data_IF_499027140262
#
_entry.id   IF_499027140262
#
_cell.length_a   1.000
_cell.length_b   1.000
_cell.length_c   1.000
_cell.angle_alpha   90.00
_cell.angle_beta   90.00
_cell.angle_gamma   90.00
#
_symmetry.space_group_name_H-M   'P 1'
#
loop_
_entity.id
_entity.type
_entity.pdbx_description
1 polymer ?
#
# COMPACT_ATOMS: atom_id res chain seq x y z
N UNK A 1 -58.33 22.31 -1.20
CA UNK A 1 -57.39 22.88 -1.96
C UNK A 1 -55.66 22.67 -0.75
N UNK A 2 -55.77 23.22 0.50
CA UNK A 2 -54.93 23.78 1.89
C UNK A 2 -55.02 21.75 2.63
N UNK A 3 -55.97 21.21 2.31
CA UNK A 3 -55.74 19.81 3.53
C UNK A 3 -54.81 19.13 2.30
N UNK A 4 -55.34 18.94 0.61
CA UNK A 4 -54.39 18.35 -0.72
C UNK A 4 -52.60 18.96 -0.16
N UNK A 5 -52.64 19.98 0.15
CA UNK A 5 -51.12 20.78 -0.09
C UNK A 5 -50.39 20.19 1.61
N UNK A 6 -51.24 19.73 2.72
CA UNK A 6 -50.56 19.74 3.53
C UNK A 6 -50.25 17.87 3.72
N UNK A 7 -50.60 17.33 2.74
CA UNK A 7 -51.13 15.68 2.97
C UNK A 7 -49.40 15.51 1.80
N UNK A 8 -49.79 16.12 1.07
CA UNK A 8 -48.14 16.26 0.20
C UNK A 8 -47.12 16.56 0.46
N UNK A 9 -46.76 17.88 1.54
CA UNK A 9 -45.88 17.84 2.11
C UNK A 9 -45.45 16.34 3.30
N UNK A 10 -45.99 16.63 3.90
CA UNK A 10 -45.98 15.43 4.90
C UNK A 10 -45.85 13.76 3.84
N UNK A 11 -45.99 13.43 3.19
CA UNK A 11 -45.08 12.28 2.30
C UNK A 11 -44.02 12.71 1.70
N UNK A 12 -43.80 13.61 1.51
CA UNK A 12 -42.50 13.92 0.81
C UNK A 12 -41.66 13.85 1.84
N UNK A 13 -42.06 14.52 2.71
CA UNK A 13 -40.75 14.27 4.54
C UNK A 13 -40.89 12.95 5.18
N UNK A 14 -41.43 12.21 4.76
CA UNK A 14 -41.75 11.06 5.18
C UNK A 14 -40.93 9.98 4.13
N UNK A 15 -40.49 10.54 2.38
CA UNK A 15 -39.76 10.00 1.86
C UNK A 15 -38.23 10.14 1.83
N UNK A 16 -38.33 11.56 2.55
CA UNK A 16 -36.85 12.16 2.60
C UNK A 16 -36.29 11.45 3.98
N UNK A 17 -37.49 10.78 4.83
CA UNK A 17 -36.56 10.28 6.00
C UNK A 17 -35.90 8.76 5.66
N UNK A 18 -36.86 8.06 5.17
CA UNK A 18 -36.49 6.65 5.04
C UNK A 18 -35.56 6.75 4.06
N UNK A 19 -34.97 7.65 2.89
CA UNK A 19 -33.70 7.69 2.14
C UNK A 19 -32.29 7.47 3.34
N UNK A 20 -32.66 8.32 4.26
CA UNK A 20 -31.44 8.60 5.30
C UNK A 20 -31.16 7.19 5.80
N UNK A 21 -31.92 6.09 6.03
CA UNK A 21 -31.74 4.80 6.83
C UNK A 21 -31.31 3.65 5.45
N UNK A 22 -31.52 4.06 4.74
CA UNK A 22 -31.59 2.90 3.31
C UNK A 22 -30.10 1.57 3.33
N UNK A 23 -29.21 2.47 3.52
CA UNK A 23 -27.79 2.00 3.81
C UNK A 23 -27.20 1.30 5.21
N UNK A 24 -28.23 1.92 6.42
CA UNK A 24 -27.69 1.01 7.64
C UNK A 24 -27.76 -0.22 7.96
N UNK A 25 -26.91 -1.15 8.06
CA UNK A 25 -26.93 -2.63 8.35
C UNK A 25 -26.28 -3.19 6.67
N UNK A 26 -26.29 -2.37 5.78
CA UNK A 26 -26.37 -3.06 4.22
C UNK A 26 -24.90 -3.58 4.23
N UNK A 27 -24.65 -4.80 3.80
CA UNK A 27 -23.20 -5.36 3.47
C UNK A 27 -22.46 -5.34 2.22
N UNK A 28 -21.41 -4.01 2.64
CA UNK A 28 -20.97 -3.68 1.35
C UNK A 28 -19.55 -5.09 1.66
N UNK A 29 -19.57 -5.80 -0.28
CA UNK A 29 -18.71 -6.56 -0.07
C UNK A 29 -18.01 -6.20 -0.92
N UNK A 30 -16.39 -7.03 -0.09
CA UNK A 30 -15.03 -6.47 -1.06
C UNK A 30 -14.43 -7.34 -1.48
N UNK A 31 -14.18 -7.75 -2.83
CA UNK A 31 -13.26 -8.76 -3.00
C UNK A 31 -11.37 -8.79 -3.04
N UNK A 32 -11.25 -9.27 -2.30
CA UNK A 32 -9.22 -9.44 -2.44
C UNK A 32 -8.65 -10.05 -3.03
N UNK A 33 -7.85 -9.71 -3.65
CA UNK A 33 -7.35 -10.51 -5.23
C UNK A 33 -5.94 -10.21 -4.85
N UNK A 34 -5.21 -11.37 -4.29
CA UNK A 34 -3.85 -10.94 -3.80
C UNK A 34 -3.40 -12.46 -3.74
N UNK A 35 -2.04 -12.87 -3.51
CA UNK A 35 -1.39 -14.40 -3.27
C UNK A 35 -1.94 -14.87 -2.06
N UNK A 36 -2.76 -15.81 -2.00
CA UNK A 36 -2.55 -16.87 -1.01
C UNK A 36 -2.06 -17.86 -0.77
N UNK A 37 -1.06 -18.11 -1.74
CA UNK A 37 -0.46 -19.33 -2.24
C UNK A 37 1.29 -18.89 -3.07
N UNK A 38 1.97 -19.88 -2.69
CA UNK A 38 2.94 -20.03 -2.97
C UNK A 38 4.27 -19.30 -2.21
N UNK A 39 5.49 -18.29 -2.80
CA UNK A 39 6.34 -18.00 -2.10
C UNK A 39 6.23 -16.38 -1.43
N UNK A 40 4.86 -15.75 -2.17
CA UNK A 40 4.65 -14.38 -1.58
C UNK A 40 2.98 -14.82 -0.45
N UNK A 41 2.72 -16.22 -0.06
CA UNK A 41 1.78 -16.43 0.91
C UNK A 41 1.93 -15.74 2.10
N UNK A 42 2.76 -15.85 2.59
CA UNK A 42 3.03 -14.76 4.21
C UNK A 42 2.34 -13.88 4.32
N UNK A 43 2.94 -12.74 2.82
CA UNK A 43 2.15 -11.56 3.03
C UNK A 43 1.27 -11.10 2.68
N UNK A 44 0.61 -11.74 1.49
CA UNK A 44 -1.19 -11.95 0.81
C UNK A 44 -2.22 -12.34 2.69
N UNK A 45 -1.31 -13.01 3.53
CA UNK A 45 -2.23 -13.84 4.66
C UNK A 45 -2.32 -12.54 5.60
N UNK A 46 -1.33 -12.19 6.23
CA UNK A 46 -1.51 -11.24 6.73
C UNK A 46 -1.70 -9.61 5.83
N UNK A 47 -1.96 -9.40 4.89
CA UNK A 47 -2.99 -8.61 4.05
C UNK A 47 -4.35 -8.65 4.32
N UNK A 48 -4.63 -9.87 3.87
CA UNK A 48 -6.35 -10.10 4.18
C UNK A 48 -6.82 -10.00 5.86
N UNK A 49 -5.95 -10.64 6.41
CA UNK A 49 -6.38 -10.57 7.91
C UNK A 49 -6.42 -9.00 8.36
N UNK A 50 -5.10 -7.78 7.78
CA UNK A 50 -5.32 -6.56 7.98
C UNK A 50 -6.98 -5.96 7.28
N UNK A 51 -7.11 -6.42 6.39
CA UNK A 51 -8.70 -6.33 5.81
C UNK A 51 -9.80 -6.37 6.81
N UNK A 52 -9.70 -7.51 7.05
CA UNK A 52 -11.00 -8.24 8.01
C UNK A 52 -10.64 -7.13 9.02
N UNK A 53 -9.76 -7.33 9.90
CA UNK A 53 -9.34 -6.13 10.99
C UNK A 53 -10.33 -4.86 11.09
N UNK A 54 -9.88 -4.20 10.02
CA UNK A 54 -10.25 -3.15 9.67
C UNK A 54 -11.97 -2.61 9.34
N UNK A 55 -12.27 -3.94 8.15
CA UNK A 55 -13.75 -4.37 7.52
C UNK A 55 -14.39 -4.48 9.09
N UNK A 56 -13.92 -5.14 10.22
CA UNK A 56 -14.35 -4.61 11.91
C UNK A 56 -14.48 -3.75 12.13
N UNK A 57 -13.60 -2.96 12.53
CA UNK A 57 -13.62 -1.73 13.02
C UNK A 57 -14.19 -0.71 12.14
N UNK A 58 -14.51 -0.72 11.03
CA UNK A 58 -14.98 0.57 10.40
C UNK A 58 -16.17 -0.29 9.76
N UNK A 59 -17.10 -1.30 10.39
CA UNK A 59 -18.47 -1.64 10.25
C UNK A 59 -19.40 -1.17 11.43
N UNK A 60 -20.54 -1.07 10.90
CA UNK A 60 -21.58 -0.90 12.00
C UNK A 60 -21.81 0.49 12.42
N UNK A 61 -21.87 1.26 13.61
CA UNK A 61 -21.85 2.15 14.70
C UNK A 61 -20.39 3.32 13.94
N UNK A 62 -19.41 2.40 14.20
CA UNK A 62 -17.95 3.06 13.85
C UNK A 62 -18.05 3.37 12.18
N UNK A 63 -18.93 3.06 11.81
CA UNK A 63 -18.77 3.62 9.81
C UNK A 63 -19.87 5.19 10.31
N UNK A 64 -19.46 5.95 9.11
CA UNK A 64 -20.44 6.84 9.10
C UNK A 64 -21.65 6.64 8.25
N UNK A 65 -21.46 5.83 7.18
CA UNK A 65 -22.63 5.54 6.81
C UNK A 65 -23.15 4.39 7.34
N UNK A 66 -23.14 3.64 8.27
CA UNK A 66 -23.80 2.76 8.79
C UNK A 66 -23.53 1.67 8.50
N UNK A 67 -23.06 1.11 7.30
CA UNK A 67 -22.74 -0.08 6.07
C UNK A 67 -22.07 -0.97 7.53
N UNK A 68 -21.92 -2.37 6.74
CA UNK A 68 -21.04 -3.30 7.59
C UNK A 68 -19.87 -3.62 6.16
N UNK A 69 -18.80 -3.89 6.68
CA UNK A 69 -17.99 -4.68 5.34
C UNK A 69 -17.54 -6.15 5.16
N UNK A 70 -17.49 -6.93 4.52
CA UNK A 70 -17.43 -8.40 4.69
C UNK A 70 -16.11 -8.54 3.06
N UNK A 71 -15.12 -8.93 3.73
CA UNK A 71 -13.65 -9.14 2.65
C UNK A 71 -14.11 -10.59 2.19
N UNK A 72 -13.80 -10.99 1.28
CA UNK A 72 -13.81 -12.29 -0.01
C UNK A 72 -12.82 -12.52 -0.44
N UNK A 73 -12.10 -13.36 0.04
CA UNK A 73 -10.52 -13.12 -0.36
C UNK A 73 -10.48 -14.00 -1.91
N UNK A 74 -9.54 -14.18 -2.82
CA UNK A 74 -9.57 -14.54 -3.92
C UNK A 74 -7.65 -14.96 -4.30
N UNK A 75 -7.49 -16.12 -3.99
CA UNK A 75 -5.79 -16.39 -4.49
C UNK A 75 -5.55 -15.52 -5.76
N UNK A 76 -4.92 -15.00 -5.99
CA UNK A 76 -4.23 -14.80 -7.39
C UNK A 76 -3.10 -15.30 -7.31
N UNK A 77 -2.68 -16.27 -6.86
CA UNK A 77 -1.27 -16.86 -7.38
C UNK A 77 0.22 -16.12 -7.90
N UNK A 78 -0.28 -14.68 -7.31
CA UNK A 78 1.22 -13.97 -8.15
C UNK A 78 1.12 -13.56 -9.39
N UNK A 79 -0.77 -14.12 -9.69
CA UNK A 79 -0.40 -14.14 -12.04
C UNK A 79 -1.33 -12.88 -12.15
N UNK A 80 -1.26 -12.41 -13.09
CA UNK A 80 -1.81 -11.52 -14.11
C UNK A 80 -3.09 -12.34 -14.31
N UNK A 81 -2.95 -13.06 -14.72
CA UNK A 81 -3.93 -14.31 -15.65
C UNK A 81 -4.86 -14.53 -14.34
N UNK A 82 -4.64 -14.98 -13.12
CA UNK A 82 -5.39 -15.44 -12.13
C UNK A 82 -6.08 -14.27 -11.73
N UNK A 83 -5.26 -13.36 -11.18
CA UNK A 83 -6.05 -11.88 -11.09
C UNK A 83 -7.22 -11.70 -11.84
N UNK A 84 -7.65 -11.74 -12.81
CA UNK A 84 -8.31 -11.57 -13.78
C UNK A 84 -9.66 -12.48 -13.93
N UNK A 85 -9.01 -13.99 -13.58
CA UNK A 85 -10.41 -15.23 -13.50
C UNK A 85 -10.43 -14.84 -11.92
N UNK A 86 -9.60 -14.63 -10.95
CA UNK A 86 -10.46 -13.92 -9.64
C UNK A 86 -11.33 -12.77 -9.81
N UNK A 87 -11.39 -11.54 -10.82
CA UNK A 87 -12.07 -10.36 -10.79
C UNK A 87 -13.37 -10.88 -11.39
N UNK A 88 -13.48 -11.79 -12.46
CA UNK A 88 -14.35 -11.90 -13.09
C UNK A 88 -15.37 -13.19 -12.29
N UNK A 89 -14.99 -13.90 -11.17
CA UNK A 89 -15.11 -14.75 -10.18
C UNK A 89 -16.55 -13.67 -9.47
N UNK A 90 -15.31 -12.45 -9.01
CA UNK A 90 -15.88 -11.66 -8.25
C UNK A 90 -17.19 -11.08 -8.83
N UNK A 91 -17.42 -10.42 -9.92
CA UNK A 91 -18.23 -9.74 -10.96
C UNK A 91 -19.43 -10.71 -10.66
N UNK A 92 -19.41 -12.04 -11.07
CA UNK A 92 -20.27 -13.16 -11.28
C UNK A 92 -20.95 -13.10 -9.99
N UNK A 93 -19.96 -12.45 -8.87
CA UNK A 93 -20.72 -12.97 -7.18
C UNK A 93 -21.55 -11.50 -7.42
N UNK A 94 -21.73 -10.37 -7.60
CA UNK A 94 -21.80 -9.01 -7.49
C UNK A 94 -20.81 -8.33 -7.09
N UNK A 95 -20.29 -8.75 -6.61
CA UNK A 95 -19.07 -7.82 -5.62
C UNK A 95 -18.47 -6.80 -6.66
N UNK A 96 -18.68 -5.14 -6.18
CA UNK A 96 -18.76 -4.08 -6.83
C UNK A 96 -17.52 -3.22 -6.31
N UNK A 97 -16.56 -3.72 -5.35
CA UNK A 97 -15.65 -3.35 -4.86
C UNK A 97 -14.55 -4.68 -4.72
N UNK A 98 -13.28 -3.84 -5.55
CA UNK A 98 -12.12 -5.07 -5.62
C UNK A 98 -11.05 -4.36 -4.82
N UNK A 99 -10.11 -4.93 -4.24
CA UNK A 99 -8.94 -4.64 -3.48
C UNK A 99 -7.64 -5.42 -3.89
N UNK A 100 -6.68 -5.13 -4.33
CA UNK A 100 -5.20 -5.75 -4.98
C UNK A 100 -4.36 -4.81 -4.54
N UNK A 101 -3.33 -5.82 -4.06
CA UNK A 101 -1.80 -4.72 -4.14
C UNK A 101 -0.40 -5.44 -3.71
N UNK A 102 -0.48 -7.04 -3.89
CA UNK A 102 0.22 -7.81 -4.16
C UNK A 102 0.72 -7.96 -5.72
N UNK A 103 1.46 -6.94 -6.04
CA UNK A 103 2.36 -7.11 -7.44
C UNK A 103 1.49 -6.00 -8.23
N UNK A 104 2.37 -5.16 -8.66
CA UNK A 104 2.01 -4.20 -9.68
C UNK A 104 1.59 -4.48 -11.37
N UNK A 105 2.36 -6.04 -11.70
CA UNK A 105 1.75 -6.49 -12.84
C UNK A 105 0.16 -6.91 -12.26
N UNK A 106 0.24 -7.72 -11.90
CA UNK A 106 -1.31 -8.39 -11.26
C UNK A 106 -2.24 -6.80 -11.41
N UNK A 107 -2.04 -5.98 -10.68
CA UNK A 107 -3.09 -4.63 -10.50
C UNK A 107 -2.91 -3.72 -11.55
N UNK A 108 -1.63 -3.72 -12.78
CA UNK A 108 -2.13 -3.19 -14.31
C UNK A 108 -3.52 -3.78 -14.97
N UNK A 109 -3.16 -5.56 -14.66
CA UNK A 109 -4.31 -6.25 -15.66
C UNK A 109 -5.71 -5.96 -14.65
N UNK A 110 -5.59 -5.65 -14.13
CA UNK A 110 -7.19 -5.57 -12.81
C UNK A 110 -7.24 -3.92 -13.39
N UNK A 111 -6.66 -3.43 -13.52
CA UNK A 111 -7.17 -1.80 -13.98
C UNK A 111 -7.74 -2.03 -15.87
N UNK A 112 -6.80 -2.65 -16.12
CA UNK A 112 -7.93 -3.26 -17.62
C UNK A 112 -8.97 -4.03 -17.45
N UNK A 113 -9.18 -4.95 -16.44
CA UNK A 113 -10.10 -5.97 -16.82
C UNK A 113 -11.09 -4.70 -16.11
N UNK A 114 -11.15 -3.88 -15.10
CA UNK A 114 -12.37 -3.39 -14.42
C UNK A 114 -12.45 -2.48 -15.70
N UNK A 115 -11.69 -1.36 -16.39
CA UNK A 115 -12.07 -0.71 -17.08
C UNK A 115 -12.99 -1.29 -18.61
N UNK A 116 -12.77 -2.48 -19.15
CA UNK A 116 -13.24 -3.20 -20.04
C UNK A 116 -14.59 -3.79 -19.49
N UNK A 117 -15.06 -4.03 -17.91
CA UNK A 117 -16.01 -4.44 -17.63
C UNK A 117 -16.81 -3.46 -17.17
N UNK A 118 -16.32 -2.24 -16.63
CA UNK A 118 -17.86 -0.98 -16.37
C UNK A 118 -17.96 -0.50 -17.66
N UNK A 119 -17.11 -0.50 -18.97
CA UNK A 119 -17.46 -0.32 -20.48
C UNK A 119 -18.33 -0.94 -20.92
N UNK A 120 -18.68 -2.22 -20.46
CA UNK A 120 -19.96 -3.00 -21.24
C UNK A 120 -20.97 -3.35 -19.87
N UNK A 121 -20.66 -3.00 -19.09
CA UNK A 121 -21.85 -3.59 -18.13
C UNK A 121 -22.51 -2.19 -17.08
N UNK A 122 -23.01 -1.16 -17.67
CA UNK A 122 -23.03 0.21 -17.33
C UNK A 122 -24.10 -0.10 -16.08
N UNK A 123 -23.94 0.69 -15.09
CA UNK A 123 -25.23 0.49 -13.70
C UNK A 123 -24.38 -0.64 -12.96
N UNK A 124 -23.20 -1.68 -13.31
CA UNK A 124 -23.01 -2.78 -12.42
C UNK A 124 -21.54 -2.26 -12.36
N UNK A 125 -20.72 -1.03 -12.66
CA UNK A 125 -19.44 -0.66 -12.63
C UNK A 125 -18.82 -0.95 -11.12
N UNK A 126 -17.60 -1.45 -11.47
CA UNK A 126 -16.95 -1.98 -10.15
C UNK A 126 -15.45 -0.96 -9.78
N UNK A 127 -15.10 -0.89 -8.53
CA UNK A 127 -14.13 0.34 -8.29
C UNK A 127 -13.06 -0.78 -7.80
N UNK A 128 -12.07 -0.25 -7.67
CA UNK A 128 -10.50 -1.08 -7.53
C UNK A 128 -9.44 -0.18 -6.70
N UNK A 129 -9.86 -0.62 -5.45
CA UNK A 129 -9.11 0.24 -4.11
C UNK A 129 -7.82 -0.88 -4.32
N UNK A 130 -6.51 -0.11 -5.01
CA UNK A 130 -5.48 -0.39 -4.73
C UNK A 130 -4.41 -0.14 -3.66
N UNK A 131 -4.20 -0.94 -2.38
CA UNK A 131 -3.82 -0.83 -0.73
C UNK A 131 -2.28 -0.35 -0.84
N UNK A 132 -1.29 -1.56 -2.18
CA UNK A 132 -0.06 -1.44 -2.05
C UNK A 132 0.79 -1.83 -3.17
N UNK A 133 -0.02 -2.00 -4.50
CA UNK A 133 1.26 -2.16 -5.88
C UNK A 133 1.93 -0.53 -6.02
N UNK A 134 2.53 -0.38 -6.20
CA UNK A 134 3.22 0.79 -6.08
C UNK A 134 3.71 1.74 -7.49
N UNK A 135 3.71 0.99 -8.58
CA UNK A 135 4.02 0.99 -9.90
C UNK A 135 3.82 2.56 -10.15
N UNK A 136 4.63 3.44 -10.34
CA UNK A 136 3.51 4.99 -10.55
C UNK A 136 3.43 4.94 -12.36
N UNK A 137 3.22 4.05 -12.98
CA UNK A 137 2.71 3.91 -14.23
C UNK A 137 0.73 3.73 -13.82
N UNK A 138 0.48 2.96 -12.82
CA UNK A 138 -0.87 3.00 -12.22
C UNK A 138 -1.63 4.02 -12.11
N UNK A 139 -1.14 5.10 -12.09
CA UNK A 139 -1.87 6.69 -11.49
C UNK A 139 -0.43 7.78 -12.79
N UNK A 140 -0.34 7.25 -13.69
CA UNK A 140 0.74 7.97 -15.12
C UNK A 140 -0.23 7.56 -15.82
N UNK A 141 0.76 6.94 -17.21
CA UNK A 141 0.35 6.38 -18.15
C UNK A 141 -1.04 5.21 -18.15
N UNK A 142 -1.24 4.38 -17.03
CA UNK A 142 -2.22 3.42 -17.09
C UNK A 142 -3.16 4.18 -15.81
N UNK A 143 -3.69 5.42 -16.01
CA UNK A 143 -4.54 5.77 -14.81
C UNK A 143 -5.40 5.27 -15.16
N UNK A 144 -6.70 5.22 -13.96
CA UNK A 144 -7.53 4.96 -14.57
C UNK A 144 -9.09 6.20 -13.42
N UNK A 145 -10.45 6.12 -13.78
CA UNK A 145 -11.25 6.67 -13.21
C UNK A 145 -11.76 5.45 -12.01
N UNK A 146 -11.54 4.68 -12.50
CA UNK A 146 -12.26 3.71 -11.58
C UNK A 146 -11.09 2.80 -10.65
N UNK A 147 -9.79 3.58 -11.10
CA UNK A 147 -8.42 2.94 -9.72
C UNK A 147 -7.95 3.62 -8.83
N UNK A 148 -7.92 3.85 -7.64
CA UNK A 148 -7.68 4.86 -6.30
C UNK A 148 -6.57 3.77 -5.86
N UNK A 149 -5.36 5.10 -5.61
CA UNK A 149 -4.20 4.35 -4.84
C UNK A 149 -4.19 4.78 -3.64
N UNK A 150 -3.72 3.92 -2.75
CA UNK A 150 -3.64 4.20 -0.95
C UNK A 150 -2.32 4.41 -0.64
N UNK A 151 -1.70 3.75 -1.73
CA UNK A 151 0.11 3.98 -0.82
C UNK A 151 1.00 4.80 -2.01
N UNK A 152 1.69 4.94 -1.52
CA UNK A 152 2.75 6.02 -2.30
C UNK A 152 3.60 5.24 -2.98
N UNK A 153 3.66 5.95 -4.13
CA UNK A 153 4.19 5.15 -5.19
C UNK A 153 5.79 4.83 -4.75
N UNK A 154 6.64 4.06 -6.04
CA UNK A 154 8.06 4.54 -6.00
C UNK A 154 8.13 5.16 -6.15
N UNK A 155 7.83 6.78 -7.42
CA UNK A 155 8.78 7.73 -7.29
C UNK A 155 8.58 8.70 -6.28
N UNK A 156 6.98 8.81 -5.14
CA UNK A 156 6.84 9.27 -4.45
C UNK A 156 8.08 8.70 -2.88
N UNK A 157 8.46 7.28 -2.96
CA UNK A 157 9.12 6.68 -1.80
C UNK A 157 10.34 7.06 -2.18
N UNK A 158 10.47 6.86 -3.94
CA UNK A 158 12.28 7.14 -3.66
C UNK A 158 12.79 8.84 -3.95
N UNK A 159 11.80 9.69 -4.62
CA UNK A 159 11.99 11.20 -4.16
C UNK A 159 12.30 11.50 -2.21
N UNK A 160 11.39 11.10 -1.43
CA UNK A 160 12.16 10.76 0.04
C UNK A 160 12.92 10.01 0.70
N UNK A 161 13.25 9.43 -0.54
CA UNK A 161 14.22 8.39 -0.01
C UNK A 161 15.92 9.12 -0.59
N UNK A 162 16.20 9.61 -1.36
CA UNK A 162 17.31 9.95 -1.98
C UNK A 162 17.26 11.43 -1.33
N UNK A 163 16.38 11.99 -0.50
CA UNK A 163 15.73 13.13 0.03
C UNK A 163 16.97 12.83 1.04
N UNK A 164 16.88 11.66 1.39
CA UNK A 164 17.49 11.76 2.82
C UNK A 164 19.04 11.03 2.71
N UNK A 165 19.47 10.51 1.75
CA UNK A 165 20.78 10.16 1.01
C UNK A 165 21.56 11.43 1.01
N UNK A 166 21.32 12.41 0.90
CA UNK A 166 21.32 13.52 0.39
C UNK A 166 22.40 13.96 1.08
N UNK A 167 22.06 13.96 3.07
CA UNK A 167 22.83 14.68 3.74
C UNK A 167 23.82 13.45 3.90
N UNK A 168 23.96 12.55 3.75
CA UNK A 168 24.62 10.88 4.11
C UNK A 168 25.75 10.89 3.50
N UNK A 169 26.89 11.56 3.80
CA UNK A 169 28.04 11.74 2.97
C UNK A 169 29.22 9.55 3.02
N UNK A 170 28.42 9.12 3.75
CA UNK A 170 29.60 8.17 4.14
C UNK A 170 28.97 7.13 2.60
N UNK A 171 27.90 7.56 2.16
CA UNK A 171 26.97 6.37 0.76
C UNK A 171 28.04 7.15 -0.14
N UNK A 172 28.76 6.47 -0.73
CA UNK A 172 29.59 6.32 -1.97
C UNK A 172 29.67 5.70 -3.16
N UNK A 173 29.63 4.14 -2.88
CA UNK A 173 28.84 3.09 -3.98
C UNK A 173 27.78 2.31 -3.20
N UNK A 174 26.86 2.63 -4.44
CA UNK A 174 25.61 1.78 -4.69
C UNK A 174 25.54 0.80 -5.40
N UNK A 175 24.90 -0.35 -4.85
CA UNK A 175 24.27 -1.60 -5.85
C UNK A 175 23.27 -1.30 -6.03
N UNK A 176 22.11 -1.35 -6.84
CA UNK A 176 20.85 -1.62 -7.12
C UNK A 176 20.32 -3.45 -7.38
N UNK A 177 19.72 -4.12 -6.53
CA UNK A 177 19.16 -5.23 -5.89
C UNK A 177 18.01 -5.12 -6.37
N UNK A 178 17.15 -6.01 -6.93
CA UNK A 178 15.62 -5.96 -7.21
C UNK A 178 15.04 -7.26 -8.12
N UNK A 179 13.63 -7.14 -7.33
CA UNK A 179 12.83 -8.18 -8.06
C UNK A 179 12.71 -8.28 -9.42
N UNK A 180 12.93 -8.78 -10.95
CA UNK A 180 12.36 -8.59 -12.14
C UNK A 180 11.31 -8.63 -12.68
N UNK A 181 10.49 -7.71 -12.16
CA UNK A 181 9.07 -7.07 -12.95
C UNK A 181 9.04 -5.69 -12.62
N UNK A 182 7.91 -5.23 -12.81
CA UNK A 182 7.16 -3.63 -13.52
C UNK A 182 8.26 -2.54 -11.95
N UNK A 183 7.50 -3.22 -10.96
CA UNK A 183 8.04 -2.17 -9.46
C UNK A 183 10.05 -2.15 -9.73
N UNK A 184 10.47 -3.49 -10.02
CA UNK A 184 11.76 -3.49 -9.88
C UNK A 184 12.73 -2.95 -10.83
N UNK A 185 11.90 -2.70 -11.96
CA UNK A 185 12.48 -1.73 -13.17
C UNK A 185 12.11 -0.30 -12.75
N UNK A 186 11.38 0.11 -12.06
CA UNK A 186 10.88 1.31 -11.44
C UNK A 186 11.90 1.92 -10.37
N UNK A 187 12.14 1.07 -9.37
CA UNK A 187 13.59 0.86 -8.40
C UNK A 187 14.50 1.57 -9.12
N UNK A 188 15.47 0.41 -9.83
CA UNK A 188 16.10 1.12 -10.96
C UNK A 188 16.39 2.13 -11.66
N UNK A 189 15.56 2.44 -11.71
CA UNK A 189 15.41 3.46 -13.21
C UNK A 189 15.21 4.45 -11.80
N UNK A 190 14.69 5.04 -11.18
CA UNK A 190 14.03 6.10 -10.23
C UNK A 190 15.26 6.54 -9.21
N UNK A 191 16.05 5.25 -9.25
CA UNK A 191 17.35 5.38 -8.01
C UNK A 191 18.29 5.93 -8.70
N UNK A 192 18.14 5.81 -10.27
CA UNK A 192 19.56 6.58 -11.07
C UNK A 192 19.50 7.68 -11.19
N UNK A 193 17.80 7.93 -11.81
CA UNK A 193 17.98 9.27 -12.00
C UNK A 193 17.33 10.52 -10.65
N UNK A 194 17.45 10.02 -9.76
CA UNK A 194 17.40 10.31 -8.31
C UNK A 194 18.42 10.77 -7.81
N UNK A 195 19.57 9.51 -7.93
CA UNK A 195 20.91 9.91 -7.40
C UNK A 195 21.49 10.60 -8.27
N UNK A 196 21.82 10.70 -10.10
CA UNK A 196 22.32 11.65 -10.54
C UNK A 196 21.94 13.12 -10.91
N UNK A 197 20.90 13.29 -10.29
CA UNK A 197 19.99 14.83 -9.87
C UNK A 197 20.75 15.17 -7.88
N UNK A 198 20.84 14.41 -6.44
CA UNK A 198 20.93 14.80 -5.91
C UNK A 198 21.86 14.16 -5.16
N UNK A 199 23.08 13.40 -5.75
CA UNK A 199 24.27 12.79 -5.24
C UNK A 199 25.38 12.11 -6.23
N UNK A 200 25.68 13.77 -7.11
CA UNK A 200 26.23 13.27 -8.10
C UNK A 200 27.14 12.51 -7.92
N UNK A 201 28.13 12.45 -6.81
CA UNK A 201 29.50 12.00 -6.29
C UNK A 201 29.04 10.16 -5.35
N UNK A 202 27.82 9.91 -5.86
CA UNK A 202 27.74 8.45 -5.69
C UNK A 202 27.97 7.64 -7.01
N UNK A 203 28.33 6.75 -7.01
CA UNK A 203 29.09 5.62 -7.95
C UNK A 203 27.94 4.62 -8.09
N UNK A 204 27.24 4.32 -8.88
CA UNK A 204 26.65 3.02 -8.89
C UNK A 204 27.56 1.98 -9.55
N UNK A 205 27.50 1.07 -8.66
CA UNK A 205 28.48 0.28 -8.91
C UNK A 205 28.36 -1.35 -9.22
N UNK A 206 27.28 -1.43 -9.28
CA UNK A 206 26.52 -2.46 -9.86
C UNK A 206 24.70 -2.40 -9.97
N UNK A 207 24.36 -3.55 -10.65
CA UNK A 207 22.79 -3.79 -10.85
C UNK A 207 22.25 -5.03 -11.59
N UNK A 208 21.50 -5.40 -10.35
CA UNK A 208 20.70 -6.90 -10.54
C UNK A 208 19.53 -6.78 -10.57
N UNK A 209 18.95 -7.77 -11.68
CA UNK A 209 17.19 -8.03 -11.65
C UNK A 209 17.03 -9.19 -11.48
N UNK A 210 16.57 -10.29 -10.25
CA UNK A 210 16.67 -11.44 -10.08
C UNK A 210 15.32 -11.70 -10.06
N UNK A 211 14.74 -13.02 -10.64
CA UNK A 211 12.98 -13.42 -10.69
C UNK A 211 12.58 -13.25 -9.53
N UNK A 212 11.42 -12.70 -9.40
CA UNK A 212 10.16 -12.72 -8.80
C UNK A 212 9.67 -13.75 -8.13
N UNK A 213 10.25 -13.88 -6.56
CA UNK A 213 9.51 -14.95 -5.98
C UNK A 213 9.63 -16.68 -6.25
N UNK A 214 11.33 -16.51 -6.98
CA UNK A 214 12.01 -18.07 -7.11
C UNK A 214 13.08 -17.93 -6.83
N UNK A 215 13.94 -17.20 -6.39
CA UNK A 215 15.29 -17.60 -5.97
C UNK A 215 15.20 -18.07 -4.45
N UNK A 216 15.91 -18.90 -4.31
CA UNK A 216 16.08 -19.75 -2.64
C UNK A 216 17.28 -19.55 -1.82
N UNK A 217 18.55 -19.39 -2.99
CA UNK A 217 20.03 -19.01 -2.21
C UNK A 217 19.99 -17.86 -2.86
N UNK A 218 20.55 -16.70 -2.03
CA UNK A 218 21.09 -15.68 -2.65
C UNK A 218 22.60 -15.05 -2.10
N UNK A 219 23.20 -15.97 -2.19
CA UNK A 219 24.40 -16.02 -1.36
C UNK A 219 25.34 -15.88 -2.82
N UNK A 220 24.87 -16.09 -3.72
CA UNK A 220 25.77 -15.82 -5.16
C UNK A 220 25.52 -14.24 -5.16
N UNK A 221 24.38 -13.45 -4.97
CA UNK A 221 24.36 -12.09 -5.22
C UNK A 221 24.65 -10.81 -4.46
N UNK A 222 24.81 -11.63 -2.97
CA UNK A 222 25.39 -11.14 -2.12
C UNK A 222 27.22 -11.28 -2.33
N UNK A 223 27.88 -11.92 -2.67
CA UNK A 223 29.48 -12.35 -3.07
C UNK A 223 29.38 -11.39 -4.05
N UNK A 224 28.35 -11.20 -5.32
CA UNK A 224 28.72 -10.17 -6.48
C UNK A 224 28.69 -8.89 -5.46
N UNK A 225 27.79 -8.29 -4.93
CA UNK A 225 27.56 -7.15 -4.32
C UNK A 225 29.00 -7.07 -3.75
N UNK A 226 29.18 -8.13 -2.60
CA UNK A 226 30.63 -7.26 -1.73
C UNK A 226 32.15 -6.77 -2.77
N UNK A 227 31.90 -7.96 -3.89
CA UNK A 227 32.77 -8.11 -4.84
C UNK A 227 33.07 -6.46 -5.64
N UNK A 228 31.90 -6.11 -5.84
CA UNK A 228 31.33 -4.87 -6.54
C UNK A 228 32.07 -3.51 -5.76
N UNK A 229 32.44 -3.91 -3.88
CA UNK A 229 33.08 -2.76 -3.24
C UNK A 229 31.77 -1.74 -3.17
N UNK A 230 30.77 -2.01 -2.93
CA UNK A 230 29.87 -1.56 -2.87
C UNK A 230 29.24 -1.22 -0.93
N UNK A 231 29.13 0.22 -0.60
CA UNK A 231 28.86 0.31 1.45
C UNK A 231 27.43 0.43 1.08
N UNK A 232 26.55 0.17 -0.02
CA UNK A 232 25.27 0.57 0.03
C UNK A 232 24.48 -0.16 -1.00
N UNK A 233 23.44 -0.64 -0.22
CA UNK A 233 22.34 -1.64 -1.23
C UNK A 233 21.13 -0.55 -1.31
N UNK A 234 20.28 -0.34 -2.44
CA UNK A 234 18.87 -0.11 -2.76
C UNK A 234 17.95 -1.08 -3.06
N UNK A 235 17.25 -1.55 -2.68
CA UNK A 235 16.00 -2.19 -2.37
C UNK A 235 14.65 -2.09 -2.51
N UNK A 236 13.52 -2.78 -3.56
CA UNK A 236 12.52 -2.93 -3.71
C UNK A 236 11.71 -4.37 -3.89
N UNK A 237 13.19 -5.00 -3.00
CA UNK A 237 12.57 -6.40 -2.71
C UNK A 237 11.61 -6.32 -1.88
N UNK A 238 10.42 -7.47 -1.75
CA UNK A 238 9.64 -7.59 -1.03
C UNK A 238 9.22 -9.15 -0.79
N UNK A 239 8.37 -9.56 0.72
CA UNK A 239 7.97 -11.02 0.83
C UNK A 239 9.26 -11.59 1.19
N UNK A 240 9.74 -12.69 1.04
CA UNK A 240 10.34 -13.92 1.43
C UNK A 240 11.75 -13.91 0.63
N UNK A 241 11.37 -12.57 -0.60
CA UNK A 241 12.74 -12.34 -1.75
C UNK A 241 14.07 -11.70 -0.59
N UNK A 242 13.16 -10.10 -0.26
CA UNK A 242 13.98 -9.36 1.31
C UNK A 242 14.40 -10.37 2.05
N UNK A 243 13.72 -10.90 2.49
CA UNK A 243 13.82 -12.07 3.76
C UNK A 243 15.24 -12.69 3.90
N UNK A 244 15.18 -13.45 2.67
CA UNK A 244 16.27 -13.90 2.41
C UNK A 244 17.60 -13.40 1.66
N UNK A 245 17.59 -12.37 1.28
CA UNK A 245 18.65 -11.63 0.93
C UNK A 245 18.87 -11.37 1.63
N UNK A 246 18.31 -10.46 3.04
CA UNK A 246 18.77 -9.78 4.08
C UNK A 246 19.57 -10.85 5.02
N UNK A 247 19.06 -12.27 5.16
CA UNK A 247 19.95 -13.63 5.76
C UNK A 247 20.77 -14.20 4.76
N UNK A 248 21.24 -13.86 3.93
CA UNK A 248 22.36 -14.27 2.91
C UNK A 248 23.36 -13.10 3.07
N UNK A 249 22.88 -11.83 3.39
CA UNK A 249 23.54 -10.60 3.47
C UNK A 249 24.85 -10.85 5.07
N UNK A 250 23.67 -11.18 6.16
CA UNK A 250 24.40 -11.35 7.32
C UNK A 250 25.40 -12.88 7.43
N UNK A 251 24.39 -13.81 6.84
CA UNK A 251 25.23 -14.77 6.75
C UNK A 251 26.83 -14.61 5.75
N UNK A 252 26.80 -14.04 5.15
CA UNK A 252 27.77 -13.49 4.59
C UNK A 252 28.79 -12.43 4.98
N UNK A 253 28.68 -11.81 6.31
CA UNK A 253 29.16 -10.75 6.59
C UNK A 253 29.26 -9.24 5.76
N UNK A 254 28.04 -9.11 5.23
CA UNK A 254 28.04 -7.86 4.47
C UNK A 254 27.54 -6.91 5.45
N UNK A 255 28.87 -5.69 5.61
CA UNK A 255 28.64 -4.67 6.66
C UNK A 255 27.79 -3.42 6.19
N UNK A 256 27.35 -3.46 4.71
CA UNK A 256 27.16 -1.93 4.38
C UNK A 256 25.76 -1.79 4.77
N UNK A 257 24.91 -0.47 4.00
CA UNK A 257 23.68 -0.01 4.16
C UNK A 257 21.98 -0.68 3.15
N UNK A 258 21.56 -1.06 3.64
CA UNK A 258 20.55 -1.38 2.99
C UNK A 258 19.28 -0.06 3.23
N UNK A 259 18.92 0.51 1.94
CA UNK A 259 17.51 1.27 1.97
C UNK A 259 16.72 0.15 1.62
N UNK A 260 15.58 -0.05 2.01
CA UNK A 260 14.53 -0.24 1.40
C UNK A 260 13.28 -0.07 1.52
N UNK A 261 12.02 -0.36 1.21
CA UNK A 261 10.66 0.30 1.05
C UNK A 261 10.07 -1.13 1.89
N UNK A 262 9.96 -2.15 2.69
CA UNK A 262 9.91 -2.95 3.17
C UNK A 262 10.34 -4.11 3.96
N UNK A 263 11.54 -3.35 4.81
CA UNK A 263 12.07 -3.90 5.75
C UNK A 263 11.42 -5.06 6.76
N UNK A 264 10.08 -3.75 6.99
CA UNK A 264 8.76 -4.39 8.09
C UNK A 264 7.97 -5.48 7.90
N UNK A 265 8.08 -5.97 6.42
CA UNK A 265 7.06 -6.92 6.48
C UNK A 265 7.27 -8.19 6.53
N UNK A 266 6.53 -9.11 7.07
CA UNK A 266 6.73 -10.47 7.38
C UNK A 266 8.01 -11.49 6.89
N UNK A 267 8.67 -11.91 8.10
CA UNK A 267 9.89 -12.46 8.12
C UNK A 267 11.16 -11.89 7.62
N UNK A 268 11.20 -10.70 7.13
CA UNK A 268 12.53 -10.00 7.01
C UNK A 268 12.85 -8.88 8.32
N UNK A 269 12.20 -8.92 9.55
CA UNK A 269 12.50 -8.35 10.85
C UNK A 269 13.33 -9.50 11.57
N UNK A 270 12.56 -10.87 11.36
CA UNK A 270 13.74 -11.96 12.28
C UNK A 270 15.09 -12.23 11.52
N UNK A 271 14.71 -11.82 10.13
CA UNK A 271 16.27 -12.12 9.06
C UNK A 271 16.95 -10.92 9.46
N UNK A 272 16.63 -9.93 10.08
CA UNK A 272 17.61 -8.78 10.70
C UNK A 272 18.64 -9.35 11.68
N UNK A 273 17.75 -9.35 12.66
CA UNK A 273 17.77 -9.59 13.97
C UNK A 273 18.33 -8.39 14.60
N UNK A 274 19.55 -8.31 15.53
CA UNK A 274 20.44 -7.16 15.76
C UNK A 274 21.54 -7.29 14.78
N UNK A 275 21.58 -7.82 13.67
CA UNK A 275 22.52 -7.51 12.55
C UNK A 275 22.48 -6.59 12.01
N UNK A 276 21.35 -6.02 11.52
CA UNK A 276 20.84 -5.60 10.88
C UNK A 276 20.58 -4.08 11.36
N UNK A 277 21.00 -3.80 12.70
CA UNK A 277 20.88 -2.56 13.72
C UNK A 277 22.10 -1.47 13.07
N UNK A 278 21.00 -0.29 13.30
CA UNK A 278 21.52 0.74 12.53
C UNK A 278 22.63 0.86 10.67
N UNK A 279 21.93 -0.16 10.30
CA UNK A 279 22.87 -0.49 9.10
C UNK A 279 21.30 -0.42 7.90
N UNK A 280 19.99 -1.40 7.97
CA UNK A 280 18.83 -1.11 8.00
C UNK A 280 17.66 0.06 7.67
N UNK A 281 17.26 0.73 6.32
CA UNK A 281 16.45 1.50 6.09
C UNK A 281 15.15 1.53 5.38
N UNK A 282 14.13 2.40 6.17
CA UNK A 282 12.85 1.80 5.19
C UNK A 282 12.42 3.28 4.95
N UNK A 283 11.59 3.40 4.09
CA UNK A 283 10.98 4.52 3.56
C UNK A 283 9.75 3.91 3.54
N UNK A 284 8.22 4.40 4.43
CA UNK A 284 7.27 4.23 4.06
C UNK A 284 6.02 5.08 4.83
N UNK A 285 5.11 4.70 4.26
CA UNK A 285 3.99 5.60 4.99
C UNK A 285 3.38 5.84 6.55
N UNK A 286 3.95 4.66 7.09
CA UNK A 286 3.69 4.42 8.41
C UNK A 286 5.36 4.25 9.45
N UNK A 287 4.79 4.27 10.61
CA UNK A 287 5.93 2.77 11.60
C UNK A 287 5.43 2.72 12.75
N UNK A 288 6.10 1.40 13.24
CA UNK A 288 4.93 0.81 14.76
C UNK A 288 5.15 1.69 15.83
N UNK A 289 6.12 3.20 15.58
CA UNK A 289 5.73 3.94 16.94
C UNK A 289 4.74 5.31 16.75
N UNK A 290 3.80 5.20 16.23
CA UNK A 290 3.25 6.55 15.75
C UNK A 290 1.92 7.24 16.69
N UNK A 291 1.73 5.95 17.54
CA UNK A 291 0.92 6.40 18.38
C UNK A 291 -0.57 6.23 18.11
N UNK A 292 -1.42 7.00 19.09
CA UNK A 292 -2.79 7.44 18.40
C UNK A 292 -3.58 5.82 18.39
N UNK A 293 -4.97 6.46 17.35
CA UNK A 293 -5.66 5.07 17.09
C UNK A 293 -4.92 3.78 16.20
N UNK A 294 -3.98 4.44 15.55
CA UNK A 294 -3.07 3.20 14.60
C UNK A 294 -2.05 2.36 15.89
N UNK A 295 -1.65 2.99 16.70
CA UNK A 295 -0.78 2.59 17.71
C UNK A 295 -1.47 1.40 18.53
N UNK A 296 -2.78 1.68 18.99
CA UNK A 296 -3.67 0.77 19.32
C UNK A 296 -4.26 -0.63 18.57
N UNK A 297 -4.50 0.23 17.28
CA UNK A 297 -5.20 -1.13 16.52
C UNK A 297 -3.66 -1.81 16.23
N UNK A 298 -2.70 -1.41 16.18
CA UNK A 298 -1.03 -2.17 15.71
C UNK A 298 -1.64 -3.47 17.16
N UNK A 299 -1.58 -2.95 18.74
CA UNK A 299 -1.78 -3.77 19.53
C UNK A 299 -2.86 -4.87 19.63
N UNK A 300 -3.56 -4.25 18.92
CA UNK A 300 -5.35 -5.33 18.81
C UNK A 300 -4.80 -6.19 17.57
N UNK A 301 -4.11 -5.81 17.06
CA UNK A 301 -4.07 -6.60 15.81
C UNK A 301 -2.83 -7.84 16.17
N UNK A 302 -1.74 -7.43 16.56
CA UNK A 302 -0.62 -8.15 17.32
C UNK A 302 -1.52 -9.42 18.56
N UNK A 303 -2.08 -8.76 18.98
CA UNK A 303 -2.86 -9.61 19.91
C UNK A 303 -3.84 -10.87 19.69
N UNK A 304 -4.67 -10.40 18.58
CA UNK A 304 -5.59 -11.12 17.86
C UNK A 304 -4.73 -12.57 16.86
N UNK A 305 -3.66 -11.96 16.50
CA UNK A 305 -3.41 -12.59 15.10
C UNK A 305 -2.18 -13.24 15.30
N UNK A 306 -0.99 -12.35 16.18
CA UNK A 306 0.08 -13.09 16.79
C UNK A 306 1.27 -12.54 15.55
N UNK A 307 0.63 -11.41 14.75
CA UNK A 307 1.67 -11.02 13.87
C UNK A 307 1.31 -9.59 13.88
N UNK A 308 2.74 -8.60 13.17
CA UNK A 308 2.60 -6.96 13.26
C UNK A 308 1.58 -6.61 12.10
N UNK A 309 1.01 -5.66 12.52
CA UNK A 309 0.20 -4.76 11.22
C UNK A 309 1.02 -4.04 10.82
N UNK A 310 1.18 -4.47 9.73
CA UNK A 310 2.10 -3.19 8.83
C UNK A 310 1.67 -2.91 7.42
N UNK A 311 0.46 -3.22 6.99
CA UNK A 311 -0.81 -2.80 6.32
C UNK A 311 -1.51 -1.24 6.87
N UNK A 312 -1.17 -0.34 7.49
CA UNK A 312 -1.45 1.17 7.87
C UNK A 312 -2.80 1.37 7.31
N UNK A 313 -2.15 1.56 5.85
CA UNK A 313 -2.98 2.70 4.76
C UNK A 313 -4.43 1.43 4.36
N UNK A 314 -4.61 0.38 5.03
CA UNK A 314 -5.96 -0.32 4.65
C UNK A 314 -6.54 0.70 5.20
N UNK A 315 -6.34 0.74 6.70
CA UNK A 315 -7.62 1.86 7.56
C UNK A 315 -8.12 3.27 6.23
N UNK A 316 -7.06 3.71 5.59
CA UNK A 316 -7.09 4.74 5.08
C UNK A 316 -8.43 4.37 4.02
N UNK A 317 -8.11 2.85 3.25
CA UNK A 317 -9.53 2.28 2.50
C UNK A 317 -10.33 2.64 3.02
N UNK A 318 -11.24 1.95 3.83
CA UNK A 318 -11.93 1.57 5.05
C UNK A 318 -12.83 3.19 5.31
N UNK A 319 -11.71 4.17 5.78
CA UNK A 319 -12.23 5.35 6.08
C UNK A 319 -13.16 6.04 4.82
N UNK A 320 -11.94 6.15 3.38
CA UNK A 320 -13.28 6.68 2.54
C UNK A 320 -13.86 6.31 2.01
N UNK A 321 -14.19 4.98 2.25
CA UNK A 321 -15.49 4.31 2.00
C UNK A 321 -16.43 4.74 2.70
N UNK A 322 -16.13 4.35 3.63
CA UNK A 322 -17.26 5.02 5.17
C UNK A 322 -17.55 6.52 4.64
N UNK A 323 -16.42 7.25 4.58
CA UNK A 323 -16.75 9.03 4.08
C UNK A 323 -17.49 9.37 2.83
N UNK A 324 -17.10 8.30 1.93
CA UNK A 324 -18.04 8.47 0.84
C UNK A 324 -19.16 8.18 0.40
N UNK A 325 -19.82 7.46 1.00
CA UNK A 325 -20.55 6.24 1.59
C UNK A 325 -21.15 7.66 2.04
N UNK A 326 -21.12 7.53 3.14
CA UNK A 326 -21.89 8.53 4.04
C UNK A 326 -22.45 10.05 3.42
N UNK A 327 -21.43 10.75 3.04
CA UNK A 327 -21.78 12.01 2.00
C UNK A 327 -22.45 11.70 0.79
N UNK A 328 -22.49 10.51 0.27
CA UNK A 328 -23.47 10.29 -1.08
C UNK A 328 -24.35 10.02 -0.73
N UNK A 329 -24.52 9.10 0.59
CA UNK A 329 -25.80 8.35 0.72
C UNK A 329 -26.10 6.99 -0.16
N UNK A 330 -24.67 6.75 -0.21
CA UNK A 330 -25.09 5.66 -1.29
C UNK A 330 -23.79 4.52 -1.46
N UNK A 331 -23.84 3.24 -1.49
CA UNK A 331 -22.70 2.59 -1.80
C UNK A 331 -22.57 2.31 -3.15
N UNK A 332 -23.26 2.79 -3.72
CA UNK A 332 -23.10 2.41 -5.63
C UNK A 332 -21.59 3.07 -5.47
N UNK A 333 -20.52 2.38 -7.00
CA UNK A 333 -19.61 2.70 -6.92
C UNK A 333 -19.02 3.79 -7.87
N UNK A 334 -19.76 4.57 -8.67
CA UNK A 334 -20.32 5.28 -9.22
C UNK A 334 -20.10 6.69 -8.32
N UNK A 335 -21.17 6.95 -7.70
CA UNK A 335 -21.35 7.93 -6.98
C UNK A 335 -19.80 7.90 -5.40
N UNK A 336 -19.52 7.11 -5.31
CA UNK A 336 -18.46 6.97 -3.97
C UNK A 336 -17.11 7.20 -5.06
N UNK A 337 -17.28 6.70 -6.25
CA UNK A 337 -15.66 6.70 -6.92
C UNK A 337 -15.52 8.53 -6.91
N UNK A 338 -16.77 9.36 -7.68
CA UNK A 338 -17.06 10.48 -7.79
C UNK A 338 -16.59 11.51 -6.27
N UNK A 339 -17.29 10.87 -5.52
CA UNK A 339 -17.41 11.69 -4.13
C UNK A 339 -15.68 11.06 -3.66
N UNK A 340 -14.70 10.41 -3.57
CA UNK A 340 -13.71 10.05 -3.41
C UNK A 340 -12.74 10.87 -4.13
N UNK A 341 -12.59 11.42 -5.38
CA UNK A 341 -12.04 12.33 -5.96
C UNK A 341 -11.46 13.88 -5.20
N UNK A 342 -10.58 14.20 -4.80
CA UNK A 342 -10.04 15.29 -3.81
C UNK A 342 -10.67 14.87 -2.68
N UNK A 343 -11.08 13.87 -2.07
CA UNK A 343 -11.46 13.86 -0.62
C UNK A 343 -10.00 13.91 0.36
N UNK A 344 -10.26 14.47 1.43
CA UNK A 344 -9.81 15.14 2.42
C UNK A 344 -9.68 14.25 4.00
N UNK A 345 -9.11 14.04 4.34
CA UNK A 345 -9.39 13.38 6.14
C UNK A 345 -8.14 13.63 6.97
N UNK A 346 -8.36 13.23 8.07
CA UNK A 346 -7.20 13.15 8.80
C UNK A 346 -6.92 11.95 9.30
N UNK A 347 -5.83 11.23 8.53
CA UNK A 347 -5.60 10.07 8.47
C UNK A 347 -4.44 9.50 9.59
N UNK A 348 -4.34 8.37 10.17
CA UNK A 348 -2.93 8.08 11.14
C UNK A 348 -1.52 8.69 10.53
N UNK A 349 -1.32 9.29 9.28
CA UNK A 349 -0.13 10.42 9.64
C UNK A 349 -0.11 11.69 9.08
N UNK A 350 -1.48 11.86 9.51
CA UNK A 350 -1.69 13.01 9.13
C UNK A 350 -2.60 13.45 8.45
N UNK A 351 -3.38 14.75 7.79
CA UNK A 351 -3.98 15.38 6.40
C UNK A 351 -3.92 14.12 5.45
N UNK A 352 -4.29 13.77 4.60
CA UNK A 352 -4.26 12.89 3.30
C UNK A 352 -4.95 13.06 2.17
N UNK A 353 -4.79 13.39 1.35
CA UNK A 353 -5.67 13.94 0.22
C UNK A 353 -5.54 12.46 -0.69
N UNK A 354 -7.14 12.07 -1.17
CA UNK A 354 -6.82 11.72 -2.65
C UNK A 354 -6.66 12.92 -3.78
N UNK A 355 -5.54 12.61 -4.81
CA UNK A 355 -5.82 13.65 -5.12
C UNK A 355 -6.50 13.43 -6.69
N UNK A 356 -7.39 14.63 -7.08
CA UNK A 356 -8.12 14.23 -8.66
C UNK A 356 -7.62 14.11 -9.41
N UNK A 357 -6.45 14.51 -10.14
CA UNK A 357 -5.75 14.23 -11.00
C UNK A 357 -5.78 12.68 -11.65
N UNK A 358 -5.16 11.97 -10.40
CA UNK A 358 -5.11 10.27 -11.20
C UNK A 358 -5.51 9.77 -10.02
N UNK A 359 -5.89 10.36 -9.00
CA UNK A 359 -6.42 9.16 -7.48
C UNK A 359 -5.21 8.70 -6.96
N UNK A 360 -4.16 9.38 -7.07
CA UNK A 360 -2.82 8.91 -6.07
C UNK A 360 -3.21 9.87 -4.75
N UNK A 361 -3.48 8.76 -3.42
CA UNK A 361 -3.02 9.42 -2.50
C UNK A 361 -1.94 10.19 -1.63
N UNK A 362 -2.08 11.47 -1.54
CA UNK A 362 -0.55 12.32 -0.94
C UNK A 362 -0.79 12.13 0.50
N UNK A 363 0.31 11.88 0.70
CA UNK A 363 0.33 11.63 2.42
C UNK A 363 1.78 11.71 2.61
N UNK A 364 1.81 11.40 3.95
CA UNK A 364 3.55 11.96 4.45
C UNK A 364 4.09 10.71 4.77
N UNK A 365 5.41 10.47 4.72
CA UNK A 365 6.45 9.21 4.43
C UNK A 365 7.26 9.28 5.51
N UNK A 366 7.86 8.46 6.09
CA UNK A 366 8.45 8.20 7.34
C UNK A 366 9.97 7.36 6.64
N UNK A 367 10.98 8.07 6.64
CA UNK A 367 12.50 7.53 6.72
C UNK A 367 12.47 7.07 8.42
N UNK A 368 12.65 5.55 8.30
CA UNK A 368 12.92 4.74 9.81
C UNK A 368 14.41 3.49 9.41
N UNK A 369 14.84 3.23 10.50
CA UNK A 369 16.21 2.88 10.59
C UNK A 369 15.98 1.97 12.05
N UNK A 370 16.55 0.29 11.49
CA UNK A 370 16.42 -0.69 12.56
C UNK A 370 17.25 -0.55 13.25
N UNK A 371 16.88 -0.63 14.91
CA UNK A 371 17.48 -0.50 16.14
C UNK A 371 17.06 -1.35 16.89
N UNK A 372 17.91 -1.31 18.08
CA UNK A 372 16.94 -1.71 19.54
C UNK A 372 15.99 -0.84 19.87
N UNK A 373 14.69 -1.72 20.09
CA UNK A 373 13.84 -1.08 20.98
C UNK A 373 14.05 -0.40 22.11
N UNK A 374 13.49 0.66 22.73
CA UNK A 374 13.94 1.22 24.18
C UNK A 374 12.67 1.76 24.30
N UNK A 375 12.89 2.89 25.58
CA UNK A 375 11.82 3.54 26.12
C UNK A 375 11.40 4.28 24.91
N UNK A 376 11.96 5.20 24.27
CA UNK A 376 11.47 6.20 23.00
C UNK A 376 10.36 4.88 21.92
N UNK A 377 10.79 4.20 21.08
CA UNK A 377 10.49 3.44 20.29
C UNK A 377 10.10 1.56 20.85
N UNK A 378 9.37 1.60 21.77
CA UNK A 378 9.38 0.60 22.28
C UNK A 378 8.42 -1.00 21.87
N UNK A 379 8.01 -0.53 20.57
CA UNK A 379 7.90 -1.86 19.68
C UNK A 379 8.51 -2.67 19.26
N UNK A 380 8.26 -4.15 19.50
CA UNK A 380 9.42 -5.16 19.12
C UNK A 380 8.95 -5.65 18.08
N UNK A 381 9.55 -5.50 16.92
CA UNK A 381 8.49 -5.94 15.73
C UNK A 381 9.33 -7.70 15.26
N UNK A 382 8.28 -8.42 15.14
CA UNK A 382 8.48 -9.84 15.30
C UNK A 382 8.81 -10.22 16.16
N UNK A 383 8.60 -9.30 17.86
CA UNK A 383 9.07 -10.27 18.84
C UNK A 383 10.97 -10.16 18.80
N UNK A 384 11.78 -9.38 17.63
CA UNK A 384 12.64 -9.22 17.87
C UNK A 384 13.67 -8.86 18.54
N UNK A 385 13.33 -7.97 19.79
CA UNK A 385 13.39 -6.76 20.54
C UNK A 385 14.46 -5.82 19.97
N UNK A 386 13.74 -5.81 18.94
CA UNK A 386 13.89 -4.71 17.77
C UNK A 386 13.26 -3.77 16.90
N UNK A 387 13.50 -3.11 16.38
CA UNK A 387 11.90 -1.85 16.10
C UNK A 387 12.84 -1.09 14.51
N UNK A 388 11.61 -0.72 13.65
CA UNK A 388 11.96 0.69 12.95
C UNK A 388 11.81 1.77 13.46
N UNK A 389 12.72 2.56 14.28
CA UNK A 389 12.69 3.71 14.72
C UNK A 389 12.40 4.76 13.22
N UNK A 390 11.62 5.93 13.70
CA UNK A 390 11.43 6.87 12.82
C UNK A 390 13.10 7.84 13.08
N UNK A 391 13.42 7.79 11.80
CA UNK A 391 14.61 8.85 11.50
C UNK A 391 14.53 10.65 10.87
N UNK A 392 13.44 10.50 10.12
CA UNK A 392 13.06 11.44 9.54
C UNK A 392 11.56 11.59 8.67
N UNK A 393 10.77 12.20 9.25
CA UNK A 393 9.59 12.64 8.22
C UNK A 393 9.78 13.55 7.15
N UNK A 394 9.03 13.09 6.30
CA UNK A 394 8.51 13.53 4.94
C UNK A 394 7.00 14.34 5.08
N UNK A 395 6.77 15.71 4.99
CA UNK A 395 5.51 16.44 4.68
C UNK A 395 5.37 15.28 3.35
N UNK A 396 3.79 15.74 3.03
CA UNK A 396 3.34 15.38 1.36
C UNK A 396 3.63 16.17 0.47
N UNK A 397 3.78 17.25 0.51
CA UNK A 397 4.87 18.05 -0.42
C UNK A 397 6.13 17.94 -0.70
N UNK A 398 6.90 17.09 0.00
CA UNK A 398 8.09 16.64 -0.18
C UNK A 398 8.15 15.44 -1.02
N UNK A 399 7.01 14.86 -0.96
CA UNK A 399 7.22 13.34 -1.61
C UNK A 399 6.22 13.38 -2.45
N UNK A 400 5.17 14.55 -2.92
CA UNK A 400 4.21 14.32 -4.28
C UNK A 400 5.28 14.60 -5.46
N UNK A 401 4.73 13.63 -6.28
CA UNK A 401 5.33 14.09 -7.77
C UNK A 401 4.36 14.57 -8.58
N UNK A 402 5.22 15.17 -9.71
CA UNK A 402 4.07 15.81 -10.65
C UNK A 402 3.69 13.89 -11.52
N UNK A 403 2.01 14.24 -12.14
CA UNK A 403 1.88 12.93 -12.93
C UNK A 403 1.39 13.30 -14.69
N UNK A 404 1.66 12.13 -15.47
CA UNK A 404 1.65 12.10 -16.84
C UNK A 404 0.05 11.69 -16.78
N UNK A 405 -0.69 11.48 -16.03
CA UNK A 405 -2.08 10.99 -16.29
C UNK A 405 -3.24 11.54 -16.98
N UNK A 406 -3.56 11.33 -18.26
CA UNK A 406 -4.81 11.84 -18.74
C UNK A 406 -6.32 10.86 -18.57
N UNK A 407 -6.73 11.33 -16.96
CA UNK A 407 -7.79 10.49 -16.85
C UNK A 407 -9.15 10.18 -18.32
N UNK A 408 -9.24 9.24 -18.40
CA UNK A 408 -10.76 9.21 -19.01
C UNK A 408 -11.98 9.10 -17.93
N UNK A 409 -12.62 10.47 -18.04
CA UNK A 409 -13.43 10.10 -16.72
C UNK A 409 -15.41 9.95 -17.70
N UNK A 410 -16.01 9.38 -16.51
CA UNK A 410 -17.62 8.59 -17.49
C UNK A 410 -18.02 10.16 -17.82
#
# INVERSE_FOLDING_TARGET
MKLAIKIATAIAALAYATAASAQRGETVKIAWIDPLSGLMAPSGSNAVKTFQFFADKFSGSNNPAGVRFEVVPFDSKLSPAESLNALKSASDKGIRYITAGGGSAAVAALIDGVNKHNARNPGKEVLLLNYAAVDPDLTDSKCSYWHFRFDANTAMKMEALTTFLKDDKDIRKVYLFNQNYAHGHQMVRLAKENLARKRPDVEIVGEDLHPLAQVRDFAPYIAKIKASGADTVISGNWGSDLALLIKAANESGFDGKFYTLYAGMTGTPAALGEGGGGRVFQIANNHYNMGGDIGKWTAEFKERFKEDLYFSQVSHVFMSLGETMAKTRSTDPVKVAAAMEGLRFKGFNGEVEMRKTDHQMQQSLFMTVWQKADDKYPYSVENTGMTLAPARAFPAYIASTPTSCQMKRP
#
